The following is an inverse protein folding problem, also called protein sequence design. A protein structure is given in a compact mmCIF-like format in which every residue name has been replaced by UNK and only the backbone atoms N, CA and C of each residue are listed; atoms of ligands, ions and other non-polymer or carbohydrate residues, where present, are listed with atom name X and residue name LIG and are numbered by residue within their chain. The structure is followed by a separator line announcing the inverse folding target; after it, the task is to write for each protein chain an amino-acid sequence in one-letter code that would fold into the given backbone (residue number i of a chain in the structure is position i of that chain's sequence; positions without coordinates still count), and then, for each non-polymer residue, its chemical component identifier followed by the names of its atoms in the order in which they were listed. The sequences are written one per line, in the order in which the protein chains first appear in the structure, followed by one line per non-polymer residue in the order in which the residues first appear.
data_IF_384418911075
#
_entry.id   IF_384418911075
#
_cell.length_a   1.000
_cell.length_b   1.000
_cell.length_c   1.000
_cell.angle_alpha   90.00
_cell.angle_beta   90.00
_cell.angle_gamma   90.00
#
_symmetry.space_group_name_H-M   'P 1'
#
loop_
_entity.id
_entity.type
_entity.pdbx_description
1 polymer ?
#
# COMPACT_ATOMS: atom_id res chain seq x y z
N UNK A 1 -19.63 2.43 7.37
CA UNK A 1 -19.09 1.57 6.06
C UNK A 1 -19.32 0.21 6.26
N UNK A 2 -19.01 -0.53 5.37
CA UNK A 2 -19.27 -2.08 5.48
C UNK A 2 -17.70 -2.48 5.49
N UNK A 3 -17.58 -3.41 6.42
CA UNK A 3 -15.96 -4.06 6.19
C UNK A 3 -15.89 -5.62 6.00
N UNK A 4 -14.59 -5.78 5.54
CA UNK A 4 -14.22 -7.32 5.03
C UNK A 4 -13.04 -7.45 6.10
N UNK A 5 -12.46 -9.24 6.13
CA UNK A 5 -11.12 -9.74 6.49
C UNK A 5 -10.29 -8.65 5.49
N UNK A 6 -9.28 -8.75 5.53
CA UNK A 6 -7.92 -9.00 4.18
C UNK A 6 -6.86 -9.18 5.32
N UNK A 7 -6.82 -10.71 5.13
CA UNK A 7 -5.85 -11.47 6.11
C UNK A 7 -6.37 -11.56 7.71
N UNK A 8 -5.45 -11.02 8.68
CA UNK A 8 -6.16 -10.65 9.97
C UNK A 8 -6.58 -9.55 10.26
N UNK A 9 -6.49 -8.45 9.37
CA UNK A 9 -7.16 -6.88 9.57
C UNK A 9 -8.70 -6.94 9.12
N UNK A 10 -9.46 -6.14 9.98
CA UNK A 10 -10.61 -5.39 9.17
C UNK A 10 -9.97 -4.52 8.51
N UNK A 11 -10.63 -4.31 7.19
CA UNK A 11 -10.66 -3.35 6.45
C UNK A 11 -11.87 -2.91 5.86
N UNK A 12 -12.34 -1.56 5.29
CA UNK A 12 -13.30 -1.12 4.95
C UNK A 12 -13.67 -1.28 3.41
N UNK A 13 -14.81 -1.82 2.58
CA UNK A 13 -14.75 -2.27 1.09
C UNK A 13 -14.44 -0.88 0.11
N UNK A 14 -14.42 0.14 1.01
CA UNK A 14 -13.95 1.64 0.51
C UNK A 14 -12.71 1.89 0.59
N UNK A 15 -11.57 1.97 -0.15
CA UNK A 15 -10.58 2.97 0.21
C UNK A 15 -9.87 3.86 -0.77
N UNK A 16 -9.20 4.58 0.28
CA UNK A 16 -8.50 5.67 -1.00
C UNK A 16 -7.21 5.52 -1.93
N UNK A 17 -7.13 5.26 -2.88
CA UNK A 17 -6.20 5.83 -3.91
C UNK A 17 -5.20 6.54 -3.80
N UNK A 18 -4.16 6.58 -4.12
CA UNK A 18 -3.26 7.70 -4.09
C UNK A 18 -2.28 8.34 -5.13
N UNK A 19 -2.84 8.21 -6.85
CA UNK A 19 -2.08 8.07 -7.63
C UNK A 19 -2.53 9.19 -8.15
N UNK A 20 -1.78 10.06 -8.69
CA UNK A 20 -1.72 11.24 -9.09
C UNK A 20 -2.70 12.28 -8.54
N UNK A 21 -3.22 12.28 -7.38
CA UNK A 21 -4.18 12.68 -6.45
C UNK A 21 -3.60 13.49 -5.15
N UNK A 22 -2.47 12.52 -4.92
CA UNK A 22 -1.54 13.12 -3.92
C UNK A 22 0.17 13.48 -4.02
N UNK A 23 0.50 13.60 -5.50
CA UNK A 23 1.48 14.39 -5.76
C UNK A 23 1.16 15.56 -5.82
N UNK A 24 1.44 16.25 -5.31
CA UNK A 24 1.39 17.46 -4.80
C UNK A 24 2.34 18.41 -4.06
N UNK A 25 2.93 19.93 -4.03
CA UNK A 25 4.12 20.26 -3.41
C UNK A 25 3.69 21.51 -2.76
N UNK A 26 2.04 22.27 -2.82
CA UNK A 26 2.39 23.30 -2.00
C UNK A 26 1.50 23.29 -0.44
N UNK A 27 2.08 23.84 -0.06
CA UNK A 27 1.23 23.81 1.66
C UNK A 27 -0.27 24.05 1.79
N UNK A 28 -0.96 24.78 0.78
CA UNK A 28 -2.18 25.28 0.26
C UNK A 28 -2.83 23.81 -0.22
N UNK A 29 -2.24 22.48 -1.30
CA UNK A 29 -2.78 21.09 -1.92
C UNK A 29 -2.25 20.36 -0.27
N UNK A 30 -1.77 20.42 0.19
CA UNK A 30 -1.71 19.91 1.38
C UNK A 30 -2.54 19.52 2.27
N UNK A 31 -2.89 21.09 2.45
CA UNK A 31 -4.06 21.40 3.08
C UNK A 31 -5.28 20.88 2.76
N UNK A 32 -5.72 20.23 1.51
CA UNK A 32 -6.86 20.09 1.01
C UNK A 32 -6.51 18.57 0.79
N UNK A 33 -5.58 18.00 1.02
CA UNK A 33 -5.20 16.28 1.54
C UNK A 33 -5.55 16.03 2.83
N UNK A 34 -5.10 16.98 3.51
CA UNK A 34 -5.59 16.59 5.01
C UNK A 34 -7.37 16.58 5.50
N UNK A 35 -7.72 17.70 4.40
CA UNK A 35 -9.47 17.72 4.47
C UNK A 35 -10.09 16.58 4.12
N UNK A 36 -9.42 15.98 3.33
CA UNK A 36 -9.74 15.04 2.33
C UNK A 36 -9.73 13.69 3.08
N UNK A 37 -8.27 13.39 3.80
CA UNK A 37 -7.87 12.61 5.22
C UNK A 37 -8.99 12.73 5.98
N UNK A 38 -9.55 13.65 6.64
CA UNK A 38 -10.41 13.88 7.74
C UNK A 38 -11.70 13.95 7.35
N UNK A 39 -12.07 14.12 5.88
CA UNK A 39 -13.63 13.28 5.43
C UNK A 39 -13.72 11.89 5.05
N UNK A 40 -12.53 11.36 4.87
CA UNK A 40 -11.95 9.78 4.83
C UNK A 40 -12.69 9.24 6.47
N UNK A 41 -12.12 9.66 7.24
CA UNK A 41 -12.12 8.62 8.61
C UNK A 41 -13.53 9.11 9.21
N UNK A 42 -13.89 10.45 8.99
CA UNK A 42 -15.61 10.65 9.29
C UNK A 42 -16.13 9.59 8.72
N UNK A 43 -16.25 9.41 7.42
CA UNK A 43 -17.18 8.61 6.44
C UNK A 43 -16.84 6.65 6.24
N UNK A 44 -15.89 6.29 7.43
CA UNK A 44 -15.19 5.43 7.67
C UNK A 44 -14.28 4.39 6.32
N UNK A 45 -13.98 5.62 5.40
CA UNK A 45 -13.14 5.21 4.39
C UNK A 45 -11.20 5.04 5.16
N UNK A 46 -11.04 4.34 5.88
CA UNK A 46 -9.63 3.96 6.83
C UNK A 46 -8.28 3.55 5.76
N UNK A 47 -9.17 2.90 4.89
CA UNK A 47 -7.96 2.14 3.96
C UNK A 47 -7.01 3.08 2.79
N UNK A 48 -5.80 3.44 3.00
CA UNK A 48 -5.13 4.32 2.48
C UNK A 48 -3.74 3.27 1.75
N UNK A 49 -4.29 3.39 0.21
CA UNK A 49 -2.69 2.88 -0.62
C UNK A 49 -1.80 4.51 -1.65
N UNK A 50 -0.85 3.60 -1.29
CA UNK A 50 0.08 4.54 -1.84
C UNK A 50 1.30 3.82 -2.76
N UNK A 51 2.39 4.57 -2.95
CA UNK A 51 3.64 3.96 -3.18
C UNK A 51 4.97 4.67 -3.69
N UNK A 52 5.81 4.24 -3.47
CA UNK A 52 7.05 5.00 -3.77
C UNK A 52 6.93 5.87 -5.51
N UNK A 53 6.14 4.45 -6.11
CA UNK A 53 5.92 5.42 -7.92
C UNK A 53 5.39 6.52 -7.59
N UNK A 54 4.71 6.70 -6.85
CA UNK A 54 3.78 7.69 -6.79
C UNK A 54 4.10 9.34 -6.67
N UNK A 55 5.38 9.44 -6.81
CA UNK A 55 6.04 10.42 -6.49
C UNK A 55 6.27 11.43 -5.59
N UNK A 56 5.99 12.35 -4.79
CA UNK A 56 5.62 12.87 -3.63
C UNK A 56 4.47 12.34 -2.50
N UNK A 57 3.61 11.56 -3.17
CA UNK A 57 2.24 11.19 -2.54
C UNK A 57 2.48 10.71 -0.79
N UNK A 58 4.01 9.62 -0.41
CA UNK A 58 3.69 9.22 0.30
C UNK A 58 4.36 9.91 1.10
N UNK A 59 5.23 11.21 1.16
CA UNK A 59 5.34 12.16 2.04
C UNK A 59 4.43 13.51 1.96
N UNK A 60 3.45 13.65 1.00
CA UNK A 60 1.95 13.94 1.44
C UNK A 60 1.29 13.55 2.09
N UNK A 61 1.26 12.09 2.44
CA UNK A 61 0.24 11.05 3.15
C UNK A 61 1.03 11.70 4.61
N UNK A 62 1.96 11.13 4.75
CA UNK A 62 2.94 11.85 5.80
C UNK A 62 2.40 12.71 6.52
N UNK A 63 2.61 14.16 5.70
CA UNK A 63 2.47 15.40 6.65
C UNK A 63 1.02 15.39 6.70
N UNK A 64 0.26 15.02 5.78
CA UNK A 64 -1.24 14.85 6.05
C UNK A 64 -2.05 14.27 7.60
N UNK A 65 -1.25 13.29 7.39
CA UNK A 65 -2.06 11.90 8.75
C UNK A 65 -1.07 12.55 9.71
N UNK A 66 -0.28 13.31 9.88
CA UNK A 66 0.18 13.75 11.49
C UNK A 66 -0.66 13.82 12.30
N UNK A 67 -0.17 13.01 13.51
CA UNK A 67 -1.66 12.90 14.58
C UNK A 67 -2.14 11.97 14.62
N UNK A 68 -2.90 11.65 13.17
CA UNK A 68 -3.81 10.95 12.90
C UNK A 68 -3.67 9.40 12.36
N UNK A 69 -2.27 8.48 12.66
CA UNK A 69 -1.69 7.48 12.03
C UNK A 69 -2.45 6.36 12.54
N UNK A 70 -3.04 6.44 13.71
CA UNK A 70 -3.84 5.25 13.98
C UNK A 70 -4.93 5.30 13.26
N UNK A 71 -5.59 6.17 13.00
CA UNK A 71 -6.96 6.36 12.11
C UNK A 71 -7.23 5.13 10.60
N UNK A 72 -6.25 5.35 10.56
CA UNK A 72 -5.52 4.38 9.08
C UNK A 72 -5.22 3.31 8.93
N UNK A 73 -5.55 2.19 8.01
CA UNK A 73 -4.37 1.30 7.41
C UNK A 73 -4.42 1.53 6.16
N UNK A 74 -2.73 1.73 6.19
CA UNK A 74 -1.83 2.41 5.39
C UNK A 74 -1.31 0.78 4.78
N UNK A 75 -1.43 0.94 3.48
CA UNK A 75 -0.45 0.06 2.14
C UNK A 75 0.44 1.11 1.28
N UNK A 76 1.34 0.15 1.81
CA UNK A 76 2.21 0.91 0.27
C UNK A 76 2.91 -0.12 -0.27
N UNK A 77 3.62 0.20 -1.05
CA UNK A 77 4.63 -0.83 -1.85
C UNK A 77 6.17 -0.68 -2.30
N UNK A 78 6.93 -1.87 -2.48
CA UNK A 78 8.37 -1.77 -2.79
C UNK A 78 8.39 -2.11 -4.43
N UNK A 79 9.25 -1.28 -5.58
CA UNK A 79 9.01 -0.93 -6.66
C UNK A 79 10.34 -0.85 -7.13
N UNK A 80 11.83 -1.56 -7.03
CA UNK A 80 12.94 -1.46 -7.47
C UNK A 80 13.11 -2.85 -7.16
N UNK A 81 14.54 -3.29 -8.29
CA UNK A 81 15.38 -4.49 -8.48
C UNK A 81 16.51 -4.75 -7.32
N UNK A 82 16.34 -6.01 -7.05
CA UNK A 82 17.63 -5.70 -6.19
C UNK A 82 17.32 -5.90 -4.01
N UNK A 83 17.36 -6.70 -3.64
CA UNK A 83 17.33 -7.00 -1.66
C UNK A 83 17.66 -5.51 -1.13
N UNK A 84 18.84 -5.31 -1.75
CA UNK A 84 19.09 -3.82 -0.35
C UNK A 84 18.88 -2.28 -1.38
N UNK A 85 18.75 -2.64 -2.39
CA UNK A 85 17.73 -1.58 -2.37
C UNK A 85 16.80 -1.56 -2.59
N UNK A 86 15.97 -2.53 -2.47
CA UNK A 86 14.61 -3.06 -1.83
C UNK A 86 14.24 -2.44 -0.01
N UNK A 87 15.00 -2.72 0.91
CA UNK A 87 15.59 -2.21 1.58
C UNK A 87 15.46 -1.11 1.80
N UNK A 88 16.77 -0.21 1.36
CA UNK A 88 16.32 0.66 0.70
C UNK A 88 15.15 1.85 0.15
N UNK A 89 14.49 1.55 -0.18
CA UNK A 89 13.40 1.72 -0.25
C UNK A 89 11.98 1.86 0.54
N UNK A 90 11.83 0.93 0.86
CA UNK A 90 11.20 0.61 2.23
C UNK A 90 11.16 1.69 3.52
N UNK A 91 12.32 1.17 3.61
CA UNK A 91 12.90 2.49 4.77
C UNK A 91 12.89 3.87 4.60
N UNK A 92 12.92 4.07 3.47
CA UNK A 92 12.62 5.86 2.74
C UNK A 92 10.94 5.61 3.16
N UNK A 93 9.97 5.02 2.49
CA UNK A 93 8.61 4.73 2.57
C UNK A 93 8.31 5.14 4.25
N UNK A 94 9.04 4.47 5.01
CA UNK A 94 8.25 4.63 6.37
C UNK A 94 8.99 6.04 6.70
N UNK A 95 9.61 6.26 6.62
CA UNK A 95 10.32 7.93 7.08
C UNK A 95 9.40 8.76 6.47
N UNK A 96 9.44 9.02 4.65
CA UNK A 96 7.93 9.82 4.20
C UNK A 96 6.67 9.82 4.66
N UNK A 97 6.39 8.35 5.32
CA UNK A 97 4.83 8.26 5.66
C UNK A 97 4.98 8.63 7.48
N UNK A 98 6.29 8.83 7.67
CA UNK A 98 6.18 8.88 9.52
C UNK A 98 5.58 8.00 10.09
N UNK A 99 5.97 6.62 10.40
CA UNK A 99 5.57 5.80 10.50
C UNK A 99 6.91 5.08 11.04
N UNK A 100 6.78 3.81 11.60
CA UNK A 100 7.21 2.62 12.26
C UNK A 100 6.38 1.70 12.02
N UNK A 101 5.03 1.36 11.49
CA UNK A 101 4.93 0.51 11.05
C UNK A 101 3.55 0.81 9.70
N UNK A 102 3.82 -0.06 8.64
CA UNK A 102 2.84 -0.43 7.86
C UNK A 102 1.81 -1.51 7.84
N UNK A 103 0.57 -1.29 7.65
CA UNK A 103 -0.59 -2.52 7.73
C UNK A 103 -0.10 -3.58 6.37
N UNK A 104 0.06 -3.02 5.39
CA UNK A 104 -0.09 -3.70 4.48
C UNK A 104 1.74 -3.42 3.05
N UNK A 105 2.30 -4.30 3.37
CA UNK A 105 3.27 -3.78 2.12
C UNK A 105 3.16 -5.10 0.84
N UNK A 106 3.12 -4.33 -0.41
CA UNK A 106 2.82 -5.14 -1.12
C UNK A 106 4.34 -4.68 -2.53
N UNK A 107 4.44 -6.11 -2.83
CA UNK A 107 5.29 -6.07 -4.57
C UNK A 107 4.66 -5.31 -5.46
N UNK A 108 4.99 -4.21 -5.76
CA UNK A 108 4.33 -3.71 -7.32
C UNK A 108 4.71 -3.89 -8.32
N UNK A 109 3.91 -4.63 -9.30
CA UNK A 109 4.35 -5.04 -10.68
C UNK A 109 4.93 -6.00 -10.61
N UNK A 110 5.13 -7.15 -9.50
CA UNK A 110 5.80 -8.09 -9.26
C UNK A 110 6.96 -7.98 -9.85
N UNK A 111 7.86 -6.44 -9.21
CA UNK A 111 9.05 -6.91 -10.01
C UNK A 111 10.24 -7.37 -8.55
N UNK A 112 10.87 -8.36 -9.05
CA UNK A 112 11.98 -8.65 -8.04
C UNK A 112 11.18 -9.37 -6.88
N UNK A 113 9.86 -10.21 -7.42
CA UNK A 113 9.35 -10.68 -6.30
C UNK A 113 9.95 -11.38 -5.35
N UNK A 114 10.36 -12.83 -5.99
CA UNK A 114 11.19 -13.91 -5.68
C UNK A 114 12.40 -13.24 -3.96
N UNK A 115 12.89 -12.25 -4.66
CA UNK A 115 13.67 -11.41 -3.60
C UNK A 115 13.06 -10.40 -2.84
N UNK A 116 11.70 -9.60 -3.14
CA UNK A 116 11.43 -8.94 -2.10
C UNK A 116 10.57 -9.87 -0.91
N UNK A 117 9.73 -11.03 -1.54
CA UNK A 117 8.78 -11.72 -0.40
C UNK A 117 9.71 -12.37 0.99
N UNK A 118 11.11 -12.65 0.51
CA UNK A 118 11.62 -12.89 1.87
C UNK A 118 11.66 -12.01 3.00
N UNK A 119 12.19 -10.48 2.56
CA UNK A 119 12.73 -9.69 3.31
C UNK A 119 11.12 -8.82 3.51
N UNK A 120 9.98 -9.19 3.08
CA UNK A 120 8.58 -8.97 3.80
C UNK A 120 8.27 -9.99 5.18
N UNK A 121 8.90 -10.53 4.70
CA UNK A 121 8.54 -12.13 5.65
C UNK A 121 9.19 -11.53 7.21
N UNK A 122 10.20 -11.16 6.94
CA UNK A 122 11.36 -10.90 7.69
C UNK A 122 11.15 -9.50 8.54
N UNK A 123 10.33 -8.85 7.43
CA UNK A 123 9.71 -7.68 7.93
C UNK A 123 8.42 -7.58 9.22
N UNK A 124 7.49 -8.43 8.55
CA UNK A 124 6.66 -9.00 9.30
C UNK A 124 7.02 -9.63 10.42
N UNK A 125 8.20 -10.75 10.79
CA UNK A 125 8.13 -11.72 11.56
C UNK A 125 8.61 -10.68 12.71
N UNK A 126 9.40 -9.43 12.47
CA UNK A 126 9.94 -8.38 13.28
C UNK A 126 8.92 -7.29 14.19
N UNK A 127 7.54 -7.65 13.19
CA UNK A 127 6.49 -6.66 13.48
C UNK A 127 6.21 -5.18 13.12
N UNK A 128 7.39 -5.07 11.97
CA UNK A 128 7.58 -3.83 11.11
C UNK A 128 6.26 -3.44 10.20
N UNK A 129 5.81 -5.26 9.55
CA UNK A 129 4.29 -4.77 8.70
C UNK A 129 3.55 -5.62 9.67
N UNK A 130 2.17 -5.88 8.71
CA UNK A 130 1.41 -6.12 9.10
C UNK A 130 0.76 -7.80 7.94
N UNK A 131 0.36 -7.28 6.85
CA UNK A 131 0.61 -8.06 5.91
C UNK A 131 1.57 -7.76 4.71
N UNK A 132 1.98 -9.59 3.97
CA UNK A 132 2.50 -8.84 2.71
C UNK A 132 1.86 -8.95 1.39
N UNK A 133 2.13 -8.67 0.41
CA UNK A 133 1.01 -8.09 -0.68
C UNK A 133 2.05 -8.27 -2.29
N UNK A 134 1.21 -8.53 -3.31
CA UNK A 134 1.22 -8.21 -4.42
C UNK A 134 0.57 -7.71 -5.04
N UNK A 135 0.73 -7.01 -6.25
CA UNK A 135 0.41 -6.28 -7.14
C UNK A 135 0.44 -5.63 -8.30
N UNK A 136 -0.36 -6.07 -9.25
CA UNK A 136 -0.57 -5.62 -10.71
C UNK A 136 -1.65 -5.07 -11.03
N UNK A 137 -1.86 -3.88 -12.25
CA UNK A 137 -3.08 -3.51 -12.82
C UNK A 137 -3.24 -4.37 -14.39
N UNK A 138 -2.22 -4.95 -15.02
CA UNK A 138 -2.22 -5.77 -15.73
C UNK A 138 -3.22 -6.99 -15.76
N UNK A 139 -4.06 -7.14 -16.76
CA UNK A 139 -4.04 -8.89 -16.99
C UNK A 139 -3.43 -9.84 -17.27
N UNK A 140 -2.79 -9.16 -17.95
CA UNK A 140 -1.32 -10.49 -18.30
C UNK A 140 -0.73 -10.78 -17.39
N UNK A 141 -0.80 -10.24 -16.06
CA UNK A 141 0.39 -10.82 -15.41
C UNK A 141 -0.83 -11.53 -14.25
N UNK A 142 -2.16 -12.11 -14.39
CA UNK A 142 -2.69 -12.96 -13.43
C UNK A 142 -2.08 -14.47 -13.45
N UNK A 143 -1.68 -14.84 -14.81
CA UNK A 143 -0.82 -16.33 -14.88
C UNK A 143 0.46 -16.23 -13.31
N UNK A 144 0.96 -15.33 -13.47
CA UNK A 144 2.43 -14.98 -12.14
C UNK A 144 1.63 -14.50 -11.28
N UNK A 145 0.86 -14.01 -11.08
CA UNK A 145 0.21 -13.39 -9.72
C UNK A 145 -0.66 -14.78 -9.40
N UNK A 146 -0.97 -15.77 -10.10
CA UNK A 146 -1.37 -17.14 -9.47
C UNK A 146 -0.82 -18.00 -9.47
N UNK A 147 0.98 -18.47 -9.83
CA UNK A 147 1.95 -19.19 -9.27
C UNK A 147 2.11 -18.01 -7.98
N UNK A 148 2.12 -17.24 -7.77
CA UNK A 148 2.59 -16.22 -6.53
C UNK A 148 1.25 -16.86 -5.01
N UNK A 149 0.52 -17.39 -5.58
CA UNK A 149 -0.59 -17.26 -4.40
C UNK A 149 -0.31 -18.24 -4.23
N UNK A 150 -0.13 -19.72 -4.79
CA UNK A 150 0.21 -20.79 -4.75
C UNK A 150 1.57 -21.38 -4.01
N UNK A 151 2.00 -20.17 -4.00
CA UNK A 151 3.41 -20.32 -2.97
C UNK A 151 2.83 -20.53 -1.64
N UNK A 152 1.81 -19.66 -0.86
CA UNK A 152 1.18 -19.73 0.21
C UNK A 152 2.21 -18.17 1.22
N UNK A 153 2.76 -17.57 0.37
CA UNK A 153 3.83 -16.45 0.92
C UNK A 153 3.22 -15.26 0.87
N UNK A 154 2.07 -14.84 0.37
CA UNK A 154 1.33 -13.77 0.08
C UNK A 154 -0.24 -13.80 0.65
N UNK A 155 -0.47 -12.77 1.87
CA UNK A 155 -1.32 -12.95 2.69
C UNK A 155 -2.66 -11.82 1.83
N UNK A 156 -2.31 -11.35 0.51
CA UNK A 156 -2.87 -10.08 -0.33
C UNK A 156 -2.44 -10.13 -1.37
N UNK A 157 -3.40 -9.83 -2.46
CA UNK A 157 -3.21 -9.14 -3.51
C UNK A 157 -4.11 -8.50 -4.06
N UNK A 158 -3.76 -7.48 -5.25
CA UNK A 158 -4.27 -6.40 -5.51
C UNK A 158 -4.59 -6.34 -6.88
N UNK A 159 -5.52 -6.65 -7.76
CA UNK A 159 -5.75 -6.71 -9.27
C UNK A 159 -6.68 -5.27 -9.86
N UNK A 160 -6.40 -5.34 -11.12
CA UNK A 160 -7.87 -4.92 -11.52
C UNK A 160 -8.90 -5.64 -11.68
N UNK A 161 -10.59 -5.10 -10.83
CA UNK A 161 -11.37 -5.61 -10.74
C UNK A 161 -12.52 -4.83 -11.06
N UNK A 162 -13.93 -4.33 -12.77
CA UNK A 162 -14.27 -3.86 -12.43
C UNK A 162 -15.21 -3.93 -13.51
N UNK A 163 -16.52 -3.33 -13.90
CA UNK A 163 -17.77 -3.31 -14.94
C UNK A 163 -17.58 -3.91 -16.51
N UNK A 164 -15.91 -3.63 -16.48
CA UNK A 164 -15.41 -3.80 -17.60
C UNK A 164 -14.60 -5.02 -17.47
N UNK A 165 -13.70 -5.17 -16.42
CA UNK A 165 -12.89 -6.06 -16.84
C UNK A 165 -12.84 -6.98 -15.43
N UNK A 166 -13.48 -8.60 -15.59
CA UNK A 166 -13.52 -9.21 -14.42
C UNK A 166 -13.52 -10.69 -14.80
N UNK A 167 -12.23 -10.49 -15.77
CA UNK A 167 -11.30 -11.83 -16.22
C UNK A 167 -9.97 -12.59 -14.62
N UNK A 168 -10.94 -12.35 -13.58
CA UNK A 168 -10.01 -12.60 -12.39
C UNK A 168 -10.35 -13.76 -11.78
#
# INVERSE_FOLDING_TARGET
MQTRMLGTIEVPVIGLGTFATFDVITDDEIKVRRTILDSCVEHGVKFIDTSPMYKQSEEVIGIAMEGKRSDFILATKVWIEGKDAGIAQMAKSFALLKTDYIDVMQIHNQVDWETHITVLEEMKAEGKIGLTGVTHQMPTALPLIAKMMRTGRFDTIQISYNVMEHDV
#
